data_IF_633539847644
#
_entry.id   IF_633539847644
#
_cell.length_a   1.000
_cell.length_b   1.000
_cell.length_c   1.000
_cell.angle_alpha   90.00
_cell.angle_beta   90.00
_cell.angle_gamma   90.00
#
_symmetry.space_group_name_H-M   'P 1'
#
loop_
_entity.id
_entity.type
_entity.pdbx_description
1 polymer ?
#
# COMPACT_ATOMS: atom_id res chain seq x y z
N UNK A 1 16.03 2.49 6.22
CA UNK A 1 14.91 1.73 5.02
C UNK A 1 14.52 0.63 4.97
N UNK A 2 13.13 0.61 4.55
CA UNK A 2 12.08 -0.39 4.57
C UNK A 2 12.27 -1.21 3.21
N UNK A 3 12.41 -2.71 3.07
CA UNK A 3 12.85 -3.28 1.85
C UNK A 3 11.61 -3.50 1.09
N UNK A 4 11.74 -3.42 -0.31
CA UNK A 4 10.66 -4.55 -0.74
C UNK A 4 9.90 -5.60 -0.95
N UNK A 5 10.51 -6.44 0.00
CA UNK A 5 10.39 -7.44 0.59
C UNK A 5 9.55 -6.96 2.15
N UNK A 6 10.06 -6.16 2.85
CA UNK A 6 9.41 -5.91 4.08
C UNK A 6 7.92 -5.30 3.74
N UNK A 7 8.14 -4.18 2.71
CA UNK A 7 6.79 -3.74 1.67
C UNK A 7 5.68 -4.59 1.96
N UNK A 8 6.37 -5.93 1.17
CA UNK A 8 5.07 -6.91 0.53
C UNK A 8 4.68 -8.13 1.68
N UNK A 9 5.59 -7.96 2.51
CA UNK A 9 5.28 -8.96 4.22
C UNK A 9 3.85 -7.86 4.81
N UNK A 10 4.01 -6.69 4.65
CA UNK A 10 3.23 -6.10 5.63
C UNK A 10 2.00 -6.10 4.44
N UNK A 11 2.15 -5.74 3.25
CA UNK A 11 0.53 -6.07 2.57
C UNK A 11 0.15 -7.45 2.88
N UNK A 12 0.62 -8.09 2.50
CA UNK A 12 0.03 -9.81 2.83
C UNK A 12 -0.37 -9.64 3.87
N UNK A 13 0.07 -9.23 4.97
CA UNK A 13 -0.37 -9.24 6.70
C UNK A 13 -1.84 -8.20 6.24
N UNK A 14 -2.28 -7.09 6.24
CA UNK A 14 -2.78 -6.56 5.88
C UNK A 14 -4.08 -6.76 4.86
N UNK A 15 -3.74 -8.50 4.42
CA UNK A 15 -4.83 -8.43 3.66
C UNK A 15 -5.38 -7.40 2.16
N UNK A 16 -4.40 -7.12 1.82
CA UNK A 16 -4.59 -5.78 0.78
C UNK A 16 -3.75 -5.76 -0.94
N UNK A 17 -4.19 -5.53 -2.28
CA UNK A 17 -3.83 -5.88 -2.99
C UNK A 17 -3.19 -4.59 -2.76
N UNK A 18 -1.51 -5.00 -3.91
CA UNK A 18 -0.52 -3.27 -4.58
C UNK A 18 -1.18 -2.32 -4.74
N UNK A 19 -2.68 -2.52 -5.69
CA UNK A 19 -3.06 -1.95 -6.02
C UNK A 19 -4.31 -1.21 -5.25
N UNK A 20 -4.68 -1.83 -4.15
CA UNK A 20 -5.70 -1.43 -3.79
C UNK A 20 -4.64 -0.19 -2.82
N UNK A 21 -3.94 -0.63 -2.09
CA UNK A 21 -2.93 -0.32 -1.32
C UNK A 21 -2.64 1.42 -2.05
N UNK A 22 -2.12 1.15 -3.29
CA UNK A 22 -1.56 2.70 -4.32
C UNK A 22 -2.47 3.18 -4.37
N UNK A 23 -3.97 3.16 -4.71
CA UNK A 23 -4.92 4.07 -4.50
C UNK A 23 -5.12 4.77 -2.94
N UNK A 24 -5.23 3.73 -2.36
CA UNK A 24 -5.58 4.10 -0.53
C UNK A 24 -4.23 5.54 -0.77
N UNK A 25 -3.19 5.77 -1.14
CA UNK A 25 -2.24 5.86 -0.15
C UNK A 25 -2.22 7.28 -1.62
N UNK A 26 -3.22 7.33 -2.35
CA UNK A 26 -2.81 8.05 -3.25
C UNK A 26 -1.85 8.19 -4.38
N UNK A 27 -1.05 7.07 -4.93
CA UNK A 27 -0.38 6.61 -5.41
C UNK A 27 -0.88 6.11 -6.82
N UNK A 28 -0.27 6.27 -7.98
CA UNK A 28 -0.33 5.24 -9.11
C UNK A 28 0.01 3.70 -8.91
N UNK A 29 -0.99 2.68 -8.95
CA UNK A 29 -0.50 1.88 -9.17
C UNK A 29 0.32 0.79 -9.61
N UNK A 30 0.88 1.87 -10.95
CA UNK A 30 1.82 1.81 -11.79
C UNK A 30 3.42 1.66 -11.21
N UNK A 31 3.44 3.18 -10.21
CA UNK A 31 4.18 3.63 -9.51
C UNK A 31 4.63 2.85 -8.46
N UNK A 32 3.57 2.33 -7.54
CA UNK A 32 3.95 1.52 -6.41
C UNK A 32 4.46 -0.21 -6.85
N UNK A 33 3.76 -0.12 -7.85
CA UNK A 33 4.31 -1.69 -8.67
C UNK A 33 6.00 -1.14 -8.78
N UNK A 34 7.11 -0.31 -9.54
CA UNK A 34 7.96 -0.01 -9.43
C UNK A 34 8.98 0.34 -8.12
N UNK A 35 8.67 0.33 -6.83
CA UNK A 35 8.89 0.68 -5.50
C UNK A 35 8.92 -0.82 -5.02
N UNK A 36 8.31 -1.92 -5.43
CA UNK A 36 8.27 -3.56 -5.60
C UNK A 36 9.40 -4.42 -6.33
N UNK A 37 9.50 -3.84 -7.06
CA UNK A 37 10.18 -4.92 -8.00
C UNK A 37 11.62 -5.20 -7.70
N UNK A 38 11.69 -6.36 -8.12
CA UNK A 38 13.00 -6.97 -7.58
C UNK A 38 14.52 -6.51 -8.10
N UNK A 39 14.44 -6.38 -9.32
CA UNK A 39 15.39 -5.52 -10.13
C UNK A 39 15.48 -4.06 -9.75
N UNK A 40 16.31 -3.53 -9.71
CA UNK A 40 16.05 -1.84 -8.81
C UNK A 40 15.08 -1.27 -8.28
N UNK A 41 14.70 -1.74 -6.86
CA UNK A 41 13.54 -1.54 -6.48
C UNK A 41 13.66 0.61 -6.83
N UNK A 42 12.23 1.06 -6.02
CA UNK A 42 12.55 2.84 -6.25
C UNK A 42 12.41 2.70 -4.69
N UNK A 43 12.90 3.81 -3.73
CA UNK A 43 13.19 3.92 -2.62
C UNK A 43 11.79 4.09 -2.05
N UNK A 44 10.99 3.53 -0.86
CA UNK A 44 9.62 3.45 -0.56
C UNK A 44 9.36 4.81 0.42
N UNK A 45 8.81 5.74 0.15
CA UNK A 45 8.85 6.96 0.95
C UNK A 45 8.13 6.41 2.22
N UNK A 46 8.82 7.46 3.27
CA UNK A 46 9.23 7.14 4.37
C UNK A 46 7.70 7.33 5.43
N UNK A 47 6.45 7.99 4.42
CA UNK A 47 5.05 8.16 4.72
C UNK A 47 4.44 6.63 4.57
N UNK A 48 4.87 5.75 3.66
CA UNK A 48 4.53 4.28 3.50
C UNK A 48 5.23 3.81 4.60
N UNK A 49 6.42 3.51 4.97
CA UNK A 49 7.34 3.43 6.05
C UNK A 49 6.27 3.39 7.44
N UNK A 50 6.35 4.47 7.44
CA UNK A 50 5.25 5.14 8.50
C UNK A 50 3.77 4.33 9.10
N UNK A 51 3.31 4.08 7.91
CA UNK A 51 2.01 4.22 7.81
C UNK A 51 1.96 2.53 7.77
N UNK A 52 2.58 1.65 6.99
CA UNK A 52 2.19 0.29 6.95
C UNK A 52 1.70 -0.40 8.81
N UNK A 53 2.87 -0.26 9.07
CA UNK A 53 3.33 -0.90 10.91
C UNK A 53 1.82 -0.72 11.40
N UNK A 54 1.12 0.76 11.21
CA UNK A 54 -0.20 1.58 12.07
C UNK A 54 -1.23 0.68 11.69
N UNK A 55 -1.48 0.25 10.49
CA UNK A 55 -2.36 -0.36 9.82
C UNK A 55 -2.83 -1.50 10.26
N UNK A 56 -4.08 -1.81 10.73
CA UNK A 56 -4.31 -3.35 11.12
C UNK A 56 -5.76 -3.81 9.30
N UNK A 57 -5.84 -4.78 9.82
CA UNK A 57 -6.74 -5.23 8.75
C UNK A 57 -8.25 -4.93 8.78
N UNK A 58 -8.29 -4.53 9.29
CA UNK A 58 -9.69 -4.24 9.99
C UNK A 58 -10.13 -3.04 9.49
N UNK A 59 -9.01 -1.62 9.74
CA UNK A 59 -8.66 -0.71 9.49
C UNK A 59 -8.35 -0.28 7.83
N UNK A 60 -8.06 -0.69 7.10
CA UNK A 60 -7.88 -1.14 6.04
C UNK A 60 -9.20 -1.27 5.05
N UNK A 61 -10.12 -2.45 5.42
CA UNK A 61 -10.93 -3.15 4.75
C UNK A 61 -11.70 -1.46 5.04
N UNK A 62 -11.70 -1.05 6.03
CA UNK A 62 -12.76 0.13 6.42
C UNK A 62 -12.47 1.42 5.22
N UNK A 63 -11.11 1.82 4.99
CA UNK A 63 -10.98 2.18 4.64
C UNK A 63 -11.11 1.95 2.66
N UNK A 64 -10.57 1.03 2.52
CA UNK A 64 -11.00 1.05 1.15
C UNK A 64 -13.20 0.57 0.80
N UNK A 65 -13.43 0.56 1.90
CA UNK A 65 -14.88 0.52 1.68
C UNK A 65 -15.16 2.32 1.76
N UNK A 66 -14.61 2.63 2.26
CA UNK A 66 -14.68 4.42 2.22
C UNK A 66 -14.32 5.23 1.12
N UNK A 67 -13.10 4.35 0.50
CA UNK A 67 -12.71 4.97 -0.90
C UNK A 67 -13.68 4.61 -1.76
N UNK A 68 -14.09 3.59 -1.70
CA UNK A 68 -14.98 3.10 -2.90
C UNK A 68 -16.43 3.81 -2.98
N UNK A 69 -16.87 4.29 -1.64
CA UNK A 69 -18.12 4.36 -1.12
C UNK A 69 -17.66 5.81 -2.37
N UNK A 70 -16.47 6.69 -1.59
CA UNK A 70 -16.71 7.87 -2.64
C UNK A 70 -16.45 8.34 -4.21
N UNK A 71 -15.91 6.82 -4.72
CA UNK A 71 -16.37 6.73 -5.83
C UNK A 71 -16.83 6.46 -6.40
N UNK A 72 -18.19 6.13 -5.82
CA UNK A 72 -19.48 5.92 -6.52
C UNK A 72 -20.09 7.03 -6.78
N UNK A 73 -20.64 6.92 -8.20
CA UNK A 73 -21.74 8.00 -8.39
C UNK A 73 -22.90 8.19 -8.21
#
# INVERSE_FOLDING_TARGET
>A
MMTSDQCRAHLTRLEISQQAFARLVGITPQHFRKMLRQVEPLEIPRAVELLLPLLTPAKVRRLVAELEAAEAP
#
